data_IF_463735758459
#
_entry.id   IF_463735758459
#
_cell.length_a   1.000
_cell.length_b   1.000
_cell.length_c   1.000
_cell.angle_alpha   90.00
_cell.angle_beta   90.00
_cell.angle_gamma   90.00
#
_symmetry.space_group_name_H-M   'P 1'
#
loop_
_entity.id
_entity.type
_entity.pdbx_description
1 polymer ?
#
# COMPACT_ATOMS: atom_id res chain seq x y z
N UNK A 1 -24.00 -0.21 31.89
CA UNK A 1 -24.07 -0.93 30.96
C UNK A 1 -24.25 0.38 29.87
N UNK A 2 -23.27 0.92 29.12
CA UNK A 2 -23.09 1.70 27.68
C UNK A 2 -23.04 0.92 26.64
N UNK A 3 -24.16 1.27 25.86
CA UNK A 3 -24.27 0.76 24.24
C UNK A 3 -23.77 1.65 23.62
N UNK A 4 -22.36 1.36 23.42
CA UNK A 4 -21.34 2.18 22.04
C UNK A 4 -22.26 1.62 21.15
N UNK A 5 -22.49 2.90 20.24
CA UNK A 5 -23.54 3.31 19.35
C UNK A 5 -22.20 2.88 18.07
N UNK A 6 -22.22 1.88 17.21
CA UNK A 6 -21.51 1.65 15.92
C UNK A 6 -22.42 2.48 15.11
N UNK A 7 -21.84 3.78 15.14
CA UNK A 7 -22.24 4.32 13.78
C UNK A 7 -21.77 3.62 13.09
N UNK A 8 -22.62 3.10 12.27
CA UNK A 8 -22.73 2.47 10.35
C UNK A 8 -21.70 3.80 9.76
N UNK A 9 -20.55 3.76 9.70
CA UNK A 9 -19.88 4.90 9.02
C UNK A 9 -20.38 4.49 7.39
N UNK A 10 -20.76 5.61 6.63
CA UNK A 10 -21.58 5.05 5.20
C UNK A 10 -20.05 5.20 4.22
N UNK A 11 -19.24 4.49 4.18
CA UNK A 11 -18.28 4.09 3.03
C UNK A 11 -18.66 4.96 1.57
N UNK A 12 -19.76 4.94 1.30
CA UNK A 12 -19.62 6.46 0.23
C UNK A 12 -19.10 7.47 0.42
N UNK A 13 -19.43 7.72 1.59
CA UNK A 13 -19.18 9.22 1.98
C UNK A 13 -18.13 9.27 2.75
N UNK A 14 -17.27 8.37 2.88
CA UNK A 14 -16.06 8.68 3.40
C UNK A 14 -14.83 8.58 2.07
N UNK A 15 -15.29 7.49 1.08
CA UNK A 15 -14.47 7.79 -0.07
C UNK A 15 -14.98 8.98 -1.45
N UNK A 16 -15.93 9.39 -0.47
CA UNK A 16 -16.64 10.99 -1.75
C UNK A 16 -14.89 11.64 -1.92
N UNK A 17 -14.24 11.70 -1.48
CA UNK A 17 -13.23 12.36 -1.80
C UNK A 17 -11.84 11.92 -1.39
N UNK A 18 -12.10 10.40 -1.96
CA UNK A 18 -10.65 9.86 -2.54
C UNK A 18 -9.51 10.25 -3.19
N UNK A 19 -8.10 9.96 -2.99
CA UNK A 19 -7.13 9.85 -3.80
C UNK A 19 -6.72 8.51 -4.48
N UNK A 20 -6.12 8.19 -5.80
CA UNK A 20 -5.29 6.68 -5.91
C UNK A 20 -3.84 7.25 -5.10
N UNK A 21 -3.60 6.46 -4.63
CA UNK A 21 -2.24 6.13 -4.58
C UNK A 21 -1.61 4.74 -4.75
N UNK A 22 -0.65 4.98 -6.51
CA UNK A 22 0.04 3.79 -6.70
C UNK A 22 1.25 3.67 -5.90
N UNK A 23 1.00 2.69 -5.40
CA UNK A 23 2.36 2.22 -4.32
C UNK A 23 3.27 1.31 -5.22
N UNK A 24 4.41 1.42 -5.03
CA UNK A 24 5.69 0.74 -5.53
C UNK A 24 6.90 0.58 -4.27
N UNK A 25 6.97 -1.20 -4.98
CA UNK A 25 8.01 -1.20 -3.68
C UNK A 25 9.29 -1.85 -4.17
N UNK A 26 10.56 -1.35 -4.01
CA UNK A 26 11.61 -1.96 -4.69
C UNK A 26 12.51 -2.30 -3.90
N UNK A 27 13.52 -3.51 -3.91
CA UNK A 27 14.63 -3.88 -3.44
C UNK A 27 15.73 -3.62 -4.03
N UNK A 28 16.67 -2.95 -3.05
CA UNK A 28 18.33 -1.91 -3.58
C UNK A 28 18.81 -2.51 -2.82
N UNK A 29 20.38 -2.61 -3.39
CA UNK A 29 21.26 -2.80 -2.81
C UNK A 29 21.67 -3.81 -1.98
N UNK A 30 21.64 -4.83 -2.83
CA UNK A 30 21.65 -6.40 -2.69
C UNK A 30 22.78 -6.83 -1.89
N UNK A 31 23.25 -7.49 -1.15
CA UNK A 31 24.37 -7.73 -0.63
C UNK A 31 24.79 -9.37 -0.72
N UNK A 32 23.39 -10.19 -0.65
CA UNK A 32 23.82 -11.30 -0.83
C UNK A 32 22.62 -12.12 -1.26
N UNK A 33 22.59 -13.28 -1.76
CA UNK A 33 21.55 -13.87 -2.58
C UNK A 33 20.61 -14.38 -1.56
N UNK A 34 18.91 -14.14 -1.34
CA UNK A 34 17.99 -14.90 -0.44
C UNK A 34 16.92 -14.95 -1.09
N UNK A 35 15.90 -15.89 -0.55
CA UNK A 35 14.77 -15.79 -1.31
C UNK A 35 13.79 -15.19 -0.30
N UNK A 36 13.01 -13.93 -0.40
CA UNK A 36 11.80 -13.57 0.12
C UNK A 36 10.94 -13.62 0.54
N UNK A 37 10.05 -14.05 1.62
CA UNK A 37 8.65 -13.70 1.98
C UNK A 37 7.85 -13.14 2.89
N UNK A 38 5.97 -13.02 2.64
CA UNK A 38 6.20 -12.28 3.70
C UNK A 38 4.57 -11.53 3.34
N UNK A 39 4.23 -10.28 4.08
CA UNK A 39 3.11 -9.73 4.05
C UNK A 39 3.46 -7.88 3.83
N UNK A 40 2.40 -7.83 2.60
CA UNK A 40 2.59 -5.60 2.52
C UNK A 40 0.83 -5.59 2.46
N UNK A 41 0.75 -4.87 3.43
CA UNK A 41 -0.58 -4.52 3.26
C UNK A 41 -1.05 -3.15 3.74
N UNK A 42 -1.88 -2.30 3.10
CA UNK A 42 -2.32 -1.28 2.90
C UNK A 42 -3.89 -0.97 3.88
N UNK A 43 -3.75 -0.16 4.67
CA UNK A 43 -5.33 0.51 4.90
C UNK A 43 -4.87 2.31 5.27
N UNK A 44 -6.39 2.71 4.77
CA UNK A 44 -6.27 4.19 5.74
C UNK A 44 -6.96 4.14 7.20
N UNK A 45 -6.45 5.58 8.00
CA UNK A 45 -6.68 6.10 9.41
C UNK A 45 -8.43 6.35 8.95
N UNK A 46 -8.90 6.90 8.00
CA UNK A 46 -10.24 6.73 7.90
C UNK A 46 -11.21 5.64 8.14
N UNK A 47 -10.70 4.41 8.29
CA UNK A 47 -11.57 3.20 7.91
C UNK A 47 -10.82 2.43 8.86
N UNK A 48 -11.23 1.87 10.19
CA UNK A 48 -9.90 1.00 11.50
C UNK A 48 -10.39 -0.20 11.28
N UNK A 49 -11.54 -0.38 10.69
CA UNK A 49 -12.21 -2.25 10.23
C UNK A 49 -11.15 -2.69 9.61
N UNK A 50 -10.65 -3.84 10.05
CA UNK A 50 -9.98 -5.26 9.66
C UNK A 50 -9.96 -5.52 7.86
N UNK A 51 -11.57 -5.99 7.55
CA UNK A 51 -12.00 -6.15 6.31
C UNK A 51 -11.49 -5.08 5.61
N UNK A 52 -11.44 -4.00 5.67
CA UNK A 52 -10.86 -2.77 4.51
C UNK A 52 -9.33 -2.83 4.52
N UNK A 53 -8.91 -3.30 4.92
CA UNK A 53 -7.16 -3.02 4.94
C UNK A 53 -7.13 -4.30 3.29
N UNK A 54 -6.29 -3.29 2.67
CA UNK A 54 -5.82 -4.49 1.20
C UNK A 54 -4.56 -4.84 1.52
N UNK A 55 -4.39 -6.24 0.86
CA UNK A 55 -3.44 -7.04 1.02
C UNK A 55 -2.22 -6.86 -0.68
N UNK A 56 -1.56 -6.17 -0.24
CA UNK A 56 -0.88 -5.49 -2.02
C UNK A 56 0.43 -6.86 -2.18
N UNK A 57 0.87 -7.56 -0.82
CA UNK A 57 1.83 -8.36 -0.94
C UNK A 57 1.63 -9.47 -0.14
N UNK A 58 1.49 -11.23 -0.60
CA UNK A 58 1.89 -11.88 0.19
C UNK A 58 2.71 -13.06 -0.18
N UNK A 59 3.36 -13.60 0.17
CA UNK A 59 4.21 -14.98 -0.39
C UNK A 59 4.03 -15.61 1.04
N UNK A 60 3.97 -17.36 0.79
CA UNK A 60 3.89 -18.10 1.83
C UNK A 60 5.57 -18.35 2.10
N UNK A 61 5.84 -18.68 3.03
CA UNK A 61 7.27 -19.52 3.11
C UNK A 61 7.47 -20.42 2.46
N UNK A 62 6.80 -21.54 1.34
CA UNK A 62 7.05 -22.55 0.58
C UNK A 62 6.71 -21.62 -1.12
N UNK A 63 6.65 -20.52 -1.02
CA UNK A 63 5.75 -19.27 -2.22
C UNK A 63 6.96 -18.44 -2.74
N UNK A 64 8.37 -18.65 -1.66
CA UNK A 64 9.73 -17.52 -1.49
C UNK A 64 9.75 -16.97 -3.29
N UNK A 65 10.04 -15.48 -3.56
CA UNK A 65 10.72 -14.76 -4.63
C UNK A 65 11.92 -14.76 -4.05
N UNK A 66 12.68 -15.92 -4.84
CA UNK A 66 14.56 -15.23 -5.22
C UNK A 66 14.69 -13.73 -5.19
N UNK A 67 15.73 -13.44 -4.34
CA UNK A 67 16.51 -11.98 -4.82
C UNK A 67 17.85 -12.66 -5.07
N UNK A 68 18.34 -12.00 -6.37
CA UNK A 68 19.97 -12.15 -6.64
C UNK A 68 20.70 -11.47 -6.51
N UNK A 69 22.51 -11.04 -5.84
CA UNK A 69 22.89 -9.79 -5.93
C UNK A 69 23.35 -9.94 -6.64
N UNK A 70 23.58 -8.40 -7.67
CA UNK A 70 23.61 -7.69 -8.86
C UNK A 70 22.29 -7.68 -9.66
N UNK A 71 21.04 -7.93 -9.34
CA UNK A 71 19.82 -7.42 -10.56
C UNK A 71 20.02 -5.82 -10.34
N UNK A 72 20.78 -5.10 -9.47
CA UNK A 72 20.37 -4.10 -9.31
C UNK A 72 19.26 -3.51 -8.74
N UNK A 73 17.96 -3.04 -8.98
CA UNK A 73 17.08 -2.32 -8.57
C UNK A 73 15.89 -3.92 -9.09
N UNK A 74 15.06 -4.21 -7.61
CA UNK A 74 13.90 -5.40 -7.89
C UNK A 74 12.54 -4.92 -7.72
N UNK A 75 11.72 -4.79 -8.81
CA UNK A 75 10.53 -4.40 -8.23
C UNK A 75 9.93 -5.62 -7.56
N UNK A 76 9.23 -5.08 -6.59
CA UNK A 76 8.22 -6.22 -5.72
C UNK A 76 6.90 -6.48 -6.44
N UNK A 77 6.97 -7.58 -7.13
CA UNK A 77 5.29 -7.60 -8.07
C UNK A 77 4.26 -7.83 -6.69
N UNK A 78 2.95 -6.70 -6.58
CA UNK A 78 2.05 -6.26 -5.97
C UNK A 78 0.29 -6.66 -6.85
N UNK A 79 0.14 -7.34 -5.88
CA UNK A 79 -0.98 -8.19 -6.90
C UNK A 79 -2.36 -7.01 -6.38
N UNK A 80 -2.33 -5.75 -5.83
CA UNK A 80 -2.92 -4.61 -6.13
C UNK A 80 -1.92 -3.08 -5.13
N UNK A 81 -2.03 -2.72 -6.78
CA UNK A 81 -0.45 -1.01 -6.33
C UNK A 81 -1.31 -0.18 -5.97
N UNK A 82 -3.19 -0.65 -6.44
CA UNK A 82 -3.87 1.29 -6.42
C UNK A 82 -4.12 0.96 -5.19
N UNK A 83 -4.24 1.81 -4.00
CA UNK A 83 -5.57 2.13 -2.80
C UNK A 83 -5.46 3.47 -3.22
N UNK A 84 -6.91 3.40 -2.98
CA UNK A 84 -7.75 4.78 -2.53
C UNK A 84 -7.87 5.09 -1.18
N UNK A 85 -7.50 6.44 -1.10
CA UNK A 85 -7.36 7.19 0.47
C UNK A 85 -8.04 8.56 0.42
N UNK A 86 -8.82 8.30 1.61
CA UNK A 86 -9.85 9.43 1.99
C UNK A 86 -8.96 11.37 1.65
N UNK A 87 -8.68 12.02 1.36
CA UNK A 87 -8.18 13.40 1.91
C UNK A 87 -8.18 13.89 3.05
N UNK A 88 -7.63 14.35 3.38
CA UNK A 88 -7.17 14.70 5.05
C UNK A 88 -6.99 13.00 5.90
N UNK A 89 -6.92 12.31 5.66
CA UNK A 89 -6.66 10.84 6.38
C UNK A 89 -5.43 10.57 6.04
N UNK A 90 -5.03 9.76 6.34
CA UNK A 90 -3.60 8.56 6.64
C UNK A 90 -3.36 7.60 5.46
N UNK A 91 -2.28 7.18 4.26
CA UNK A 91 -2.10 5.82 3.86
C UNK A 91 -1.39 5.24 4.93
N UNK A 92 -1.63 4.05 5.61
CA UNK A 92 -1.41 3.35 6.14
C UNK A 92 -0.86 1.87 5.41
N UNK A 93 0.76 2.10 5.40
CA UNK A 93 1.36 0.62 5.04
C UNK A 93 1.96 -0.31 6.19
N UNK A 94 2.15 -1.27 6.11
CA UNK A 94 2.74 -2.64 7.28
C UNK A 94 3.38 -3.26 5.79
N UNK A 95 4.50 -3.77 6.72
CA UNK A 95 5.56 -4.37 6.06
C UNK A 95 6.01 -5.36 6.99
N UNK A 96 5.67 -7.12 6.23
CA UNK A 96 6.77 -7.88 7.43
C UNK A 96 7.28 -8.54 6.88
N UNK A 97 8.45 -8.52 6.16
CA UNK A 97 8.83 -9.28 5.55
C UNK A 97 10.21 -10.20 5.99
N UNK A 98 10.76 -11.25 5.39
CA UNK A 98 11.53 -12.11 5.81
C UNK A 98 12.43 -12.92 4.94
N UNK A 99 13.70 -13.34 5.13
CA UNK A 99 14.11 -14.21 4.52
C UNK A 99 14.06 -15.66 4.57
N UNK A 100 14.70 -16.29 4.09
CA UNK A 100 14.54 -17.48 3.63
C UNK A 100 14.86 -18.53 4.78
N UNK A 101 15.85 -18.08 5.34
CA UNK A 101 16.61 -18.37 7.26
C UNK A 101 15.98 -17.66 8.16
N UNK A 102 14.69 -16.82 7.58
CA UNK A 102 13.69 -16.85 9.02
C UNK A 102 14.33 -15.46 9.36
N UNK A 103 14.69 -14.61 8.58
CA UNK A 103 15.30 -13.57 9.36
C UNK A 103 14.31 -12.44 9.01
N UNK A 104 13.98 -11.59 9.76
CA UNK A 104 13.05 -10.40 10.12
C UNK A 104 13.99 -9.73 9.21
N UNK A 105 13.61 -9.07 7.38
CA UNK A 105 13.96 -8.44 7.28
C UNK A 105 13.52 -7.27 6.78
N UNK A 106 12.13 -6.71 7.07
CA UNK A 106 11.28 -5.38 6.92
C UNK A 106 10.29 -6.27 8.54
N UNK A 107 10.27 -5.46 9.37
CA UNK A 107 8.82 -5.47 10.55
C UNK A 107 8.52 -3.69 10.62
N UNK A 108 7.93 -2.95 9.68
CA UNK A 108 7.88 -1.58 9.95
C UNK A 108 5.95 -1.27 9.42
N UNK A 109 5.92 -0.19 9.68
CA UNK A 109 4.67 0.48 9.77
C UNK A 109 4.88 2.11 9.21
N UNK A 110 4.40 2.17 7.97
CA UNK A 110 4.60 3.55 7.41
C UNK A 110 3.11 4.20 7.33
N UNK A 111 3.24 5.51 8.23
CA UNK A 111 1.88 6.18 8.06
C UNK A 111 2.30 7.90 6.93
N UNK A 112 1.40 7.78 6.34
CA UNK A 112 1.61 8.86 5.11
C UNK A 112 0.88 10.11 4.88
N UNK A 113 0.44 11.31 5.77
CA UNK A 113 -0.77 12.32 5.30
C UNK A 113 -0.91 12.25 3.82
N UNK A 114 -2.59 12.69 4.20
CA UNK A 114 -2.66 12.97 2.95
C UNK A 114 -3.64 13.87 2.89
N UNK A 115 -2.52 14.97 2.99
CA UNK A 115 -2.98 16.76 2.84
C UNK A 115 -2.34 17.32 1.44
N UNK A 116 -3.55 18.02 0.93
CA UNK A 116 -3.15 19.04 -0.36
C UNK A 116 -2.56 18.33 -1.49
N UNK A 117 -2.60 17.21 -1.97
CA UNK A 117 -1.86 16.12 -2.93
C UNK A 117 -2.62 17.08 -4.39
N UNK A 118 -1.39 17.66 -5.01
CA UNK A 118 -1.04 18.87 -5.90
C UNK A 118 -0.37 17.33 -7.02
N UNK A 119 -0.94 17.25 -7.96
CA UNK A 119 -1.43 16.32 -8.98
C UNK A 119 0.36 15.73 -8.99
N UNK A 120 0.27 14.57 -9.18
CA UNK A 120 1.97 13.67 -9.34
C UNK A 120 2.99 14.00 -8.71
N UNK A 121 2.52 13.92 -7.21
CA UNK A 121 3.60 14.27 -6.20
C UNK A 121 4.38 12.28 -6.20
N UNK A 122 5.22 12.24 -5.97
CA UNK A 122 5.90 11.26 -5.85
C UNK A 122 6.85 10.73 -4.53
N UNK A 123 6.37 10.24 -3.16
CA UNK A 123 6.60 9.94 -2.61
C UNK A 123 8.02 8.96 -2.28
N UNK A 124 9.51 9.22 -2.67
CA UNK A 124 10.85 8.65 -2.49
C UNK A 124 11.12 8.47 -1.46
N UNK A 125 11.18 7.66 -0.37
CA UNK A 125 12.36 7.34 0.73
C UNK A 125 12.30 6.00 1.05
N UNK A 126 13.62 5.34 1.20
CA UNK A 126 13.85 4.51 1.66
C UNK A 126 13.52 3.85 2.78
N UNK A 127 12.35 2.74 2.13
CA UNK A 127 12.39 2.41 3.93
C UNK A 127 13.01 1.95 5.02
N UNK A 128 14.22 1.17 4.60
CA UNK A 128 14.82 0.74 5.50
C UNK A 128 15.53 -0.17 4.60
N UNK A 129 17.53 0.06 5.11
CA UNK A 129 18.41 -0.77 4.64
C UNK A 129 18.31 -1.87 6.20
N UNK A 130 18.08 -3.33 5.29
CA UNK A 130 18.48 -4.52 6.42
C UNK A 130 20.00 -4.68 5.82
N UNK A 131 20.38 -5.55 7.13
CA UNK A 131 21.71 -5.99 6.71
C UNK A 131 22.22 -6.74 5.46
N UNK A 132 20.67 -7.14 4.84
CA UNK A 132 21.45 -7.83 2.93
C UNK A 132 20.65 -7.23 1.99
N UNK A 133 19.68 -6.35 2.52
CA UNK A 133 19.42 -5.37 1.22
C UNK A 133 18.38 -4.15 1.71
N UNK A 134 18.53 -2.58 0.92
CA UNK A 134 17.45 -1.68 0.95
C UNK A 134 16.21 -2.38 0.82
N UNK A 135 15.00 -1.56 1.03
CA UNK A 135 13.72 -1.66 0.19
C UNK A 135 13.65 -0.11 0.77
N UNK A 136 12.72 -0.11 -0.78
CA UNK A 136 12.56 1.76 -1.17
C UNK A 136 11.17 1.24 -1.61
N UNK A 137 9.96 2.70 -0.89
CA UNK A 137 8.98 2.56 -1.51
C UNK A 137 8.60 4.00 -2.33
N UNK A 138 8.19 4.10 -3.39
CA UNK A 138 7.29 4.79 -4.26
C UNK A 138 5.83 4.83 -4.08
N UNK A 139 5.57 6.37 -3.93
CA UNK A 139 3.92 6.22 -4.42
C UNK A 139 3.97 7.55 -4.93
N UNK A 140 2.83 7.31 -5.86
CA UNK A 140 2.59 8.03 -7.00
C UNK A 140 1.12 8.31 -6.59
N UNK A 141 0.55 9.87 -6.55
CA UNK A 141 -0.75 10.10 -6.27
C UNK A 141 -1.75 10.63 -7.57
N UNK A 142 -2.54 10.44 -7.63
CA UNK A 142 -3.47 10.49 -8.80
C UNK A 142 -5.15 11.36 -8.15
N UNK A 143 -5.00 12.83 -8.38
CA UNK A 143 -6.39 12.71 -8.48
C UNK A 143 -7.87 12.74 -9.13
N UNK A 144 -8.67 11.68 -8.71
CA UNK A 144 -9.71 11.81 -10.16
C UNK A 144 -10.61 12.93 -10.48
N UNK A 145 -10.24 13.76 -9.67
CA UNK A 145 -11.32 15.17 -9.48
C UNK A 145 -10.63 16.13 -10.75
N UNK A 146 -11.01 16.58 -11.90
CA UNK A 146 -11.00 17.48 -12.53
C UNK A 146 -12.48 18.53 -11.97
N UNK A 147 -12.40 19.44 -11.59
CA UNK A 147 -13.60 20.40 -11.37
C UNK A 147 -15.05 19.98 -11.74
N UNK A 148 -14.89 19.85 -12.36
CA UNK A 148 -16.74 19.31 -13.45
C UNK A 148 -16.99 18.33 -14.37
N UNK A 149 -16.52 16.95 -13.57
CA UNK A 149 -17.23 15.54 -13.92
C UNK A 149 -17.92 15.05 -13.01
N UNK A 150 -18.98 15.28 -12.61
CA UNK A 150 -20.24 14.57 -12.22
C UNK A 150 -20.21 12.96 -12.96
N UNK A 151 -19.77 11.88 -12.30
CA UNK A 151 -20.11 10.85 -12.52
C UNK A 151 -21.42 10.25 -13.07
N UNK A 152 -21.86 10.22 -14.49
CA UNK A 152 -22.80 9.88 -15.20
C UNK A 152 -22.59 8.74 -15.20
N UNK A 153 -23.25 7.44 -13.66
CA UNK A 153 -23.18 6.12 -13.86
C UNK A 153 -24.14 5.85 -14.77
N UNK A 154 -24.65 5.39 -15.81
CA UNK A 154 -25.10 4.78 -16.91
C UNK A 154 -25.28 3.47 -16.82
N UNK A 155 -26.05 2.52 -15.48
CA UNK A 155 -26.48 1.26 -15.26
C UNK A 155 -26.97 0.70 -16.91
N UNK A 156 -26.03 -0.31 -17.76
CA UNK A 156 -26.70 -0.76 -18.72
C UNK A 156 -28.15 -1.30 -18.47
N UNK A 157 -29.21 -1.05 -18.77
CA UNK A 157 -30.52 -1.77 -18.97
C UNK A 157 -30.48 -3.10 -19.12
N UNK A 158 -31.23 -3.76 -18.13
CA UNK A 158 -30.82 -5.55 -18.46
C UNK A 158 -32.04 -5.34 -19.36
N UNK A 159 -31.93 -5.82 -20.51
CA UNK A 159 -32.57 -7.19 -21.27
C UNK A 159 -32.87 -8.29 -20.68
#
# INVERSE_FOLDING_TARGET
MERSSRQSMDLAEVYRNAVEAHVEVKITDVESDFDLYGVITARTSAITETPYSSILFFKGEDEKMSVKRGDGEIDIDLSRRIVGVPLGSQLILQFCLFSDDNNVLVRERVSIDVQNIVQDSTYPHPLMLCGKCGIRLGIKWRCQRGPNTTPTYEWPDSD
#
